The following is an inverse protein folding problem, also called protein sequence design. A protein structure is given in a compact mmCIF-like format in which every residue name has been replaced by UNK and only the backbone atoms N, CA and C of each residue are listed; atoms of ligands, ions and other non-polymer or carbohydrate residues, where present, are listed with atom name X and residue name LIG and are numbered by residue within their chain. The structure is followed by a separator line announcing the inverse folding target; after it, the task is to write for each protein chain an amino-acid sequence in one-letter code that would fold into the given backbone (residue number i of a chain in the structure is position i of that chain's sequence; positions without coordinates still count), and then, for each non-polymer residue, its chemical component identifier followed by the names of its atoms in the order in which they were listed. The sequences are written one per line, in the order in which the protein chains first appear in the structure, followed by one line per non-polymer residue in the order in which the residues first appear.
data_IF_834808841862
#
_entry.id   IF_834808841862
#
_cell.length_a   1.000
_cell.length_b   1.000
_cell.length_c   1.000
_cell.angle_alpha   90.00
_cell.angle_beta   90.00
_cell.angle_gamma   90.00
#
_symmetry.space_group_name_H-M   'P 1'
#
loop_
_entity.id
_entity.type
_entity.pdbx_description
1 polymer ?
#
# COMPACT_ATOMS: atom_id res chain seq x y z
N UNK A 1 33.06 -21.14 23.84
CA UNK A 1 33.19 -19.51 23.44
C UNK A 1 32.07 -19.38 22.48
N UNK A 2 31.08 -19.06 22.42
CA UNK A 2 29.64 -19.41 21.72
C UNK A 2 28.18 -18.20 22.67
N UNK A 3 29.17 -17.33 22.83
CA UNK A 3 27.74 -16.25 23.18
C UNK A 3 28.09 -14.70 22.88
N UNK A 4 27.63 -13.99 21.90
CA UNK A 4 28.07 -12.91 21.35
C UNK A 4 26.74 -12.85 20.41
N UNK A 5 25.57 -12.69 20.61
CA UNK A 5 24.67 -12.50 19.54
C UNK A 5 23.26 -11.87 20.42
N UNK A 6 23.43 -10.53 21.27
CA UNK A 6 22.20 -10.63 21.69
C UNK A 6 22.52 -8.67 22.14
N UNK A 7 21.94 -8.37 21.01
CA UNK A 7 21.00 -6.55 21.34
C UNK A 7 21.55 -5.54 21.92
N UNK A 8 21.76 -5.03 21.07
CA UNK A 8 22.62 -3.12 21.40
C UNK A 8 20.78 -2.93 21.80
N UNK A 9 20.88 -2.83 23.23
CA UNK A 9 19.59 -2.26 24.08
C UNK A 9 19.91 -0.98 23.92
N UNK A 10 19.09 -0.05 23.45
CA UNK A 10 19.23 1.49 23.35
C UNK A 10 18.81 1.89 24.46
N UNK A 11 19.84 2.57 25.04
CA UNK A 11 19.89 3.22 26.68
C UNK A 11 18.86 4.30 26.93
N UNK A 12 18.24 4.83 26.00
CA UNK A 12 17.55 6.35 26.05
C UNK A 12 16.06 5.81 25.92
N UNK A 13 15.50 4.42 26.01
CA UNK A 13 14.34 3.85 25.94
C UNK A 13 13.39 3.73 27.14
N UNK A 14 12.39 4.96 27.68
CA UNK A 14 12.12 4.88 28.74
C UNK A 14 10.90 4.26 28.42
N UNK A 15 10.23 3.27 29.67
CA UNK A 15 9.12 2.18 29.40
C UNK A 15 7.76 3.52 29.32
N UNK A 16 7.46 3.08 28.39
CA UNK A 16 6.00 3.85 28.03
C UNK A 16 5.26 3.25 29.21
N UNK A 17 4.18 4.94 29.84
CA UNK A 17 3.61 4.50 30.72
C UNK A 17 2.12 3.40 29.84
N UNK A 18 1.90 2.46 30.74
CA UNK A 18 1.01 1.28 30.12
C UNK A 18 -0.50 2.50 30.41
N UNK A 19 -1.18 3.54 29.53
CA UNK A 19 -2.08 3.77 29.24
C UNK A 19 -3.17 3.15 30.10
N UNK A 20 -4.24 3.72 31.49
CA UNK A 20 -5.34 2.82 31.61
C UNK A 20 -6.04 2.53 30.33
N UNK A 21 -6.68 1.44 30.64
CA UNK A 21 -7.68 0.86 29.49
C UNK A 21 -9.04 2.16 29.00
N UNK A 22 -9.06 2.35 28.28
CA UNK A 22 -10.27 3.59 28.77
C UNK A 22 -11.77 2.62 28.44
N UNK A 23 -13.10 3.38 29.08
CA UNK A 23 -14.01 2.27 29.39
C UNK A 23 -14.38 2.02 27.82
N UNK A 24 -14.87 1.03 27.76
CA UNK A 24 -15.42 0.58 26.31
C UNK A 24 -16.53 2.08 26.06
N UNK A 25 -16.36 3.31 24.75
CA UNK A 25 -17.22 3.74 24.36
C UNK A 25 -17.94 2.38 23.71
N UNK A 26 -19.59 3.38 23.50
CA UNK A 26 -20.61 2.44 22.48
C UNK A 26 -20.01 2.53 21.38
N UNK A 27 -19.96 1.71 20.71
CA UNK A 27 -19.37 1.31 19.13
C UNK A 27 -20.29 2.69 17.84
N UNK A 28 -20.27 3.22 17.84
CA UNK A 28 -21.00 4.52 16.83
C UNK A 28 -21.46 3.13 15.71
N UNK A 29 -22.72 3.32 15.41
CA UNK A 29 -23.46 2.47 14.35
C UNK A 29 -22.57 2.35 13.44
N UNK A 30 -22.14 0.93 12.94
CA UNK A 30 -21.81 1.11 11.32
C UNK A 30 -22.34 1.80 10.57
N UNK A 31 -22.76 2.58 9.55
CA UNK A 31 -23.29 2.91 8.69
C UNK A 31 -23.16 1.77 7.25
N UNK A 32 -24.31 1.49 6.82
CA UNK A 32 -24.56 0.72 5.57
C UNK A 32 -23.58 0.86 4.61
N UNK A 33 -23.00 0.00 3.75
CA UNK A 33 -22.11 0.31 3.34
C UNK A 33 -22.84 0.15 2.03
N UNK A 34 -22.69 1.94 0.96
CA UNK A 34 -23.30 2.67 -0.16
C UNK A 34 -23.32 1.02 -0.96
N UNK A 35 -24.41 1.16 -2.24
CA UNK A 35 -24.35 0.06 -3.24
C UNK A 35 -23.09 0.05 -4.30
N UNK A 36 -22.57 -0.72 -4.70
CA UNK A 36 -21.60 -1.31 -5.57
C UNK A 36 -21.57 0.08 -6.47
N UNK A 37 -20.49 0.90 -6.56
CA UNK A 37 -20.14 1.88 -7.17
C UNK A 37 -20.03 1.28 -8.86
N UNK A 38 -20.64 1.88 -9.68
CA UNK A 38 -20.91 1.69 -11.58
C UNK A 38 -19.67 1.96 -11.86
N UNK A 39 -18.49 1.45 -12.89
CA UNK A 39 -17.55 1.58 -13.19
C UNK A 39 -17.67 2.53 -14.48
N UNK A 40 -17.06 3.52 -14.30
CA UNK A 40 -17.47 4.84 -15.65
C UNK A 40 -16.47 4.37 -16.27
N UNK A 41 -15.36 3.78 -16.68
CA UNK A 41 -13.99 3.52 -17.48
C UNK A 41 -13.59 1.97 -17.12
N UNK A 42 -13.71 1.38 -17.83
CA UNK A 42 -13.76 -0.49 -17.39
C UNK A 42 -12.39 -0.43 -17.82
N UNK A 43 -11.84 0.13 -18.84
CA UNK A 43 -10.26 0.01 -19.29
C UNK A 43 -9.19 0.56 -18.73
N UNK A 44 -9.68 1.48 -17.37
CA UNK A 44 -8.42 2.53 -16.61
C UNK A 44 -7.65 1.58 -16.12
N UNK A 45 -6.87 2.19 -16.45
CA UNK A 45 -4.97 1.80 -15.25
C UNK A 45 -4.91 2.83 -14.14
N UNK A 46 -4.77 2.25 -13.12
CA UNK A 46 -4.44 2.58 -11.93
C UNK A 46 -2.94 2.74 -11.92
N UNK A 47 -2.35 3.90 -11.86
CA UNK A 47 -0.98 4.83 -11.44
C UNK A 47 -0.07 5.13 -10.44
N UNK A 48 0.63 4.46 -9.58
CA UNK A 48 1.26 5.02 -8.58
C UNK A 48 2.85 5.11 -9.13
N UNK A 49 3.36 6.88 -8.75
CA UNK A 49 4.30 7.32 -9.45
C UNK A 49 5.39 7.47 -8.48
N UNK A 50 6.42 7.05 -8.77
CA UNK A 50 7.76 7.04 -7.63
C UNK A 50 8.43 8.09 -8.54
N UNK A 51 9.68 8.31 -8.01
CA UNK A 51 10.64 9.25 -8.31
C UNK A 51 11.13 8.01 -9.70
N UNK A 52 12.31 7.15 -9.54
CA UNK A 52 12.77 5.93 -10.36
C UNK A 52 11.79 5.37 -11.06
N UNK A 53 10.34 4.83 -10.52
CA UNK A 53 9.32 3.85 -11.21
C UNK A 53 7.86 4.18 -10.92
N UNK A 54 7.26 3.78 -11.90
CA UNK A 54 5.91 4.02 -11.93
C UNK A 54 4.98 2.39 -11.89
N UNK A 55 4.54 2.37 -11.28
CA UNK A 55 3.67 1.09 -11.12
C UNK A 55 2.28 0.77 -11.44
N UNK A 56 1.66 0.61 -12.46
CA UNK A 56 0.54 0.76 -12.97
C UNK A 56 0.05 -1.10 -13.22
N UNK A 57 -1.65 -1.01 -12.73
CA UNK A 57 -2.55 -2.18 -12.78
C UNK A 57 -3.60 -1.72 -12.78
N UNK A 58 -3.52 -2.90 -13.94
CA UNK A 58 -5.30 -3.03 -14.82
C UNK A 58 -6.12 -4.23 -14.11
N UNK A 59 -7.58 -4.25 -14.75
CA UNK A 59 -8.26 -5.46 -14.43
C UNK A 59 -7.61 -6.45 -14.99
N UNK A 60 -7.60 -8.06 -14.57
CA UNK A 60 -6.72 -8.72 -14.15
C UNK A 60 -7.44 -9.78 -15.64
N UNK A 61 -8.50 -9.07 -16.62
CA UNK A 61 -8.91 -9.97 -17.55
C UNK A 61 -8.32 -9.27 -18.77
N UNK A 62 -7.80 -7.79 -18.59
CA UNK A 62 -7.03 -7.26 -19.61
C UNK A 62 -6.00 -7.87 -20.34
N UNK A 63 -4.94 -8.51 -19.27
CA UNK A 63 -3.39 -8.74 -19.71
C UNK A 63 -3.19 -9.61 -18.28
N UNK A 64 -1.99 -10.81 -19.06
CA UNK A 64 -1.89 -11.90 -17.89
C UNK A 64 -0.65 -11.64 -17.22
N UNK A 65 -0.21 -10.29 -17.19
CA UNK A 65 0.83 -9.73 -16.02
C UNK A 65 0.09 -8.53 -15.70
N UNK A 66 -1.17 -8.39 -15.05
CA UNK A 66 -2.16 -7.09 -15.22
C UNK A 66 -1.26 -6.05 -13.96
N UNK A 67 -0.43 -6.46 -13.60
CA UNK A 67 0.69 -5.41 -12.74
C UNK A 67 1.76 -5.01 -12.88
N UNK A 68 2.40 -3.98 -13.43
CA UNK A 68 4.06 -3.94 -13.63
C UNK A 68 4.34 -2.74 -13.50
N UNK A 69 5.65 -2.74 -13.67
CA UNK A 69 6.84 -1.97 -13.30
C UNK A 69 7.09 -1.27 -14.28
N UNK A 70 7.11 -0.16 -14.76
CA UNK A 70 7.82 1.32 -15.42
C UNK A 70 8.40 1.93 -14.66
N UNK A 71 10.13 1.95 -15.06
CA UNK A 71 11.08 3.24 -15.05
C UNK A 71 10.25 4.17 -15.22
N UNK A 72 11.05 5.48 -14.97
CA UNK A 72 10.88 6.79 -15.12
C UNK A 72 11.37 7.62 -15.84
N UNK A 73 11.77 6.74 -17.17
CA UNK A 73 12.48 7.67 -18.78
C UNK A 73 11.48 7.59 -19.62
N UNK A 74 11.65 8.66 -20.61
CA UNK A 74 11.03 8.79 -21.29
C UNK A 74 10.95 7.58 -22.35
N UNK A 75 11.42 6.23 -22.71
CA UNK A 75 11.05 5.48 -23.13
C UNK A 75 10.35 4.59 -22.65
N UNK A 76 10.31 4.00 -21.11
CA UNK A 76 9.61 3.33 -20.44
C UNK A 76 8.11 3.88 -20.04
N UNK A 77 8.06 5.41 -20.50
CA UNK A 77 6.80 5.98 -20.09
C UNK A 77 6.06 5.34 -21.55
N UNK A 78 6.79 5.31 -23.09
CA UNK A 78 6.11 5.20 -24.24
C UNK A 78 5.61 3.51 -23.91
N UNK A 79 6.89 2.91 -23.45
CA UNK A 79 6.21 1.52 -23.22
C UNK A 79 5.17 1.29 -22.84
N UNK A 80 4.83 2.07 -21.69
CA UNK A 80 3.56 2.33 -20.51
C UNK A 80 2.22 2.30 -21.42
N UNK A 81 2.51 3.08 -22.16
CA UNK A 81 1.52 3.76 -22.78
C UNK A 81 1.34 2.82 -23.87
N UNK A 82 1.79 2.22 -24.55
CA UNK A 82 1.67 1.43 -25.62
C UNK A 82 1.41 -0.37 -24.94
N UNK A 83 1.59 -0.52 -23.98
CA UNK A 83 0.56 -1.58 -22.80
C UNK A 83 -0.87 -0.96 -22.57
#
# INVERSE_FOLDING_TARGET
MLEQALAQRNPGRRPIPKQPKQPNQPTKPVKPRPAALTITHPNACGINIGSASHYCAVPPDRDDEPVREFPSFTADLNALADW
#
